data_IF_550254270758
#
_entry.id   IF_550254270758
#
_cell.length_a   1.000
_cell.length_b   1.000
_cell.length_c   1.000
_cell.angle_alpha   90.00
_cell.angle_beta   90.00
_cell.angle_gamma   90.00
#
_symmetry.space_group_name_H-M   'P 1'
#
loop_
_entity.id
_entity.type
_entity.pdbx_description
1 polymer ?
#
# COMPACT_ATOMS: atom_id res chain seq x y z
N UNK A 1 -21.32 11.62 8.53
CA UNK A 1 -21.81 11.14 7.16
C UNK A 1 -22.85 9.95 7.63
N UNK A 2 -24.12 9.43 7.99
CA UNK A 2 -24.29 8.46 8.97
C UNK A 2 -23.77 7.17 7.81
N UNK A 3 -23.58 5.78 8.65
CA UNK A 3 -23.05 5.14 8.59
C UNK A 3 -23.75 3.67 7.83
N UNK A 4 -24.21 3.81 6.84
CA UNK A 4 -25.49 2.44 5.99
C UNK A 4 -25.27 1.15 6.75
N UNK A 5 -23.85 0.90 7.82
CA UNK A 5 -24.19 -0.03 8.71
C UNK A 5 -23.31 0.07 9.69
N UNK A 6 -24.09 -0.15 11.16
CA UNK A 6 -22.75 0.66 12.51
C UNK A 6 -21.96 -1.16 12.18
N UNK A 7 -20.94 -0.94 11.61
CA UNK A 7 -20.06 -1.94 11.74
C UNK A 7 -18.40 -1.33 12.85
N UNK A 8 -18.34 -1.74 13.93
CA UNK A 8 -17.24 -1.48 14.82
C UNK A 8 -15.62 -0.83 13.71
N UNK A 9 -15.52 0.71 13.52
CA UNK A 9 -14.76 0.94 13.23
C UNK A 9 -13.57 0.01 13.20
N UNK A 10 -12.79 -0.47 14.07
CA UNK A 10 -11.74 -1.18 14.15
C UNK A 10 -11.85 -2.40 13.69
N UNK A 11 -12.88 -3.25 13.56
CA UNK A 11 -13.39 -4.41 12.57
C UNK A 11 -13.25 -3.85 11.28
N UNK A 12 -13.90 -2.87 11.14
CA UNK A 12 -13.56 -2.14 9.49
C UNK A 12 -12.65 -2.26 8.85
N UNK A 13 -11.77 -1.19 10.14
CA UNK A 13 -10.04 -1.24 9.53
C UNK A 13 -9.20 -2.56 9.04
N UNK A 14 -9.57 -3.97 10.22
CA UNK A 14 -9.16 -4.99 9.87
C UNK A 14 -9.40 -5.55 8.84
N UNK A 15 -10.52 -5.81 8.32
CA UNK A 15 -11.21 -6.64 7.34
C UNK A 15 -11.04 -5.83 6.41
N UNK A 16 -10.85 -4.71 5.79
CA UNK A 16 -10.88 -3.29 5.21
C UNK A 16 -9.08 -3.67 4.53
N UNK A 17 -8.53 -4.01 5.27
CA UNK A 17 -6.31 -3.49 5.11
C UNK A 17 -6.23 -5.42 4.46
N UNK A 18 -6.88 -6.48 5.53
CA UNK A 18 -6.95 -7.87 5.06
C UNK A 18 -7.26 -8.00 3.84
N UNK A 19 -8.43 -7.10 3.06
CA UNK A 19 -9.24 -7.54 1.78
C UNK A 19 -7.64 -7.39 1.20
N UNK A 20 -7.40 -5.78 1.05
CA UNK A 20 -6.88 -4.89 0.33
C UNK A 20 -5.98 -5.93 -0.10
N UNK A 21 -5.16 -6.64 1.01
CA UNK A 21 -3.76 -7.43 1.10
C UNK A 21 -3.59 -8.20 0.20
N UNK A 22 -4.92 -9.19 0.66
CA UNK A 22 -5.65 -10.17 -0.06
C UNK A 22 -5.80 -10.25 -1.19
N UNK A 23 -6.29 -9.67 -1.66
CA UNK A 23 -6.71 -8.86 -3.29
C UNK A 23 -5.48 -8.63 -4.12
N UNK A 24 -4.67 -7.99 -3.54
CA UNK A 24 -3.38 -6.89 -4.39
C UNK A 24 -2.66 -8.40 -4.02
N UNK A 25 -2.47 -9.47 -3.34
CA UNK A 25 -1.22 -10.64 -3.49
C UNK A 25 -1.43 -11.47 -4.39
N UNK A 26 -3.13 -11.72 -4.92
CA UNK A 26 -3.55 -12.45 -6.41
C UNK A 26 -3.41 -11.70 -7.11
N UNK A 27 -3.25 -10.35 -7.29
CA UNK A 27 -3.06 -9.76 -8.30
C UNK A 27 -1.61 -9.92 -9.26
N UNK A 28 -0.54 -9.71 -7.94
CA UNK A 28 0.45 -9.74 -8.12
C UNK A 28 1.07 -11.32 -8.91
N UNK A 29 0.51 -12.41 -9.05
CA UNK A 29 0.63 -13.46 -9.44
C UNK A 29 0.08 -13.23 -10.96
N UNK A 30 1.41 -12.98 -11.36
CA UNK A 30 1.12 -13.05 -13.00
C UNK A 30 1.65 -14.42 -13.77
N UNK A 31 1.04 -15.00 -14.94
CA UNK A 31 2.24 -15.84 -15.83
C UNK A 31 3.29 -15.65 -16.00
N UNK A 32 3.66 -14.70 -16.22
CA UNK A 32 5.12 -14.45 -16.29
C UNK A 32 6.13 -13.73 -14.97
N UNK A 33 7.09 -14.26 -14.68
CA UNK A 33 7.03 -13.88 -13.40
C UNK A 33 7.72 -12.42 -13.20
N UNK A 34 7.37 -11.01 -12.23
CA UNK A 34 7.36 -10.16 -12.30
C UNK A 34 8.87 -10.00 -12.58
N UNK A 35 10.07 -8.88 -12.93
CA UNK A 35 10.74 -8.44 -13.08
C UNK A 35 10.96 -7.69 -11.49
N UNK A 36 12.21 -8.32 -10.87
CA UNK A 36 12.72 -7.88 -9.67
C UNK A 36 12.94 -6.08 -9.47
N UNK A 37 12.01 -5.74 -9.17
CA UNK A 37 11.64 -3.99 -8.72
C UNK A 37 12.70 -3.57 -7.51
N UNK A 38 12.43 -4.53 -7.09
CA UNK A 38 13.14 -4.18 -5.41
C UNK A 38 14.81 -5.20 -5.20
N UNK A 39 15.65 -4.69 -5.23
CA UNK A 39 16.86 -5.41 -5.57
C UNK A 39 17.24 -5.38 -3.42
N UNK A 40 18.79 -6.01 -3.09
CA UNK A 40 18.82 -6.01 -1.46
C UNK A 40 19.38 -3.98 -1.83
N UNK A 41 19.86 -4.02 -2.49
CA UNK A 41 20.25 -2.51 -2.30
C UNK A 41 19.53 -1.41 -1.91
N UNK A 42 18.12 -1.58 -3.27
CA UNK A 42 17.23 -0.47 -2.47
C UNK A 42 16.62 -1.02 -1.83
N UNK A 43 16.18 -2.69 -0.82
CA UNK A 43 15.60 -2.66 0.40
C UNK A 43 16.55 -1.95 1.79
N UNK A 44 17.99 -1.88 1.49
CA UNK A 44 18.55 -1.25 2.54
C UNK A 44 18.23 -0.08 2.38
N UNK A 45 18.36 0.86 1.21
CA UNK A 45 18.50 2.41 1.36
C UNK A 45 17.02 2.98 1.89
N UNK A 46 15.95 1.89 1.58
CA UNK A 46 14.39 2.48 1.54
C UNK A 46 14.01 3.23 3.08
N UNK A 47 14.56 2.76 4.08
CA UNK A 47 14.46 3.65 4.76
C UNK A 47 15.05 4.96 5.07
N UNK A 48 16.33 5.03 4.66
CA UNK A 48 16.90 6.38 4.61
C UNK A 48 16.18 7.52 3.57
N UNK A 49 15.79 6.37 2.28
CA UNK A 49 14.96 7.48 1.63
C UNK A 49 13.97 7.97 1.92
N UNK A 50 13.54 7.10 2.65
CA UNK A 50 11.65 7.59 3.79
C UNK A 50 11.93 8.44 4.61
N UNK A 51 13.23 8.41 5.27
CA UNK A 51 13.57 9.18 6.33
C UNK A 51 13.92 11.02 5.68
N UNK A 52 14.83 10.80 4.43
CA UNK A 52 15.14 12.11 3.93
C UNK A 52 13.81 12.62 3.26
N UNK A 53 12.94 11.69 2.56
CA UNK A 53 11.81 12.36 2.35
C UNK A 53 10.69 13.11 3.33
N UNK A 54 10.31 11.87 4.04
CA UNK A 54 9.55 12.75 5.61
C UNK A 54 9.89 14.04 5.97
N UNK A 55 11.05 14.46 6.02
CA UNK A 55 12.13 15.20 6.56
C UNK A 55 11.77 16.60 5.68
N UNK A 56 12.17 16.19 4.71
CA UNK A 56 11.82 17.22 3.34
C UNK A 56 10.49 17.68 3.08
N UNK A 57 9.38 16.70 3.42
CA UNK A 57 8.01 17.54 3.82
C UNK A 57 7.82 17.66 4.76
N UNK A 58 8.42 17.61 5.79
CA UNK A 58 8.16 18.38 7.04
C UNK A 58 9.00 20.08 6.89
N UNK A 59 10.01 20.24 6.46
CA UNK A 59 10.65 21.13 6.08
C UNK A 59 9.69 22.08 5.00
N UNK A 60 9.02 21.05 4.12
CA UNK A 60 8.21 21.80 3.10
C UNK A 60 7.06 22.48 3.93
N UNK A 61 6.33 21.85 4.74
CA UNK A 61 5.05 22.28 5.81
C UNK A 61 5.84 23.61 7.20
N UNK A 62 6.70 23.78 7.21
CA UNK A 62 7.27 24.99 8.02
C UNK A 62 7.62 25.36 7.04
N UNK A 63 7.86 25.62 6.05
CA UNK A 63 8.31 27.15 5.05
C UNK A 63 7.78 27.76 4.18
N UNK A 64 6.42 26.86 4.16
CA UNK A 64 5.70 26.77 2.86
C UNK A 64 3.90 26.81 3.43
N UNK A 65 3.25 27.51 2.76
CA UNK A 65 1.42 28.01 3.18
C UNK A 65 1.63 26.22 2.92
N UNK A 66 0.64 26.05 3.82
CA UNK A 66 -0.25 24.48 4.06
C UNK A 66 -1.32 24.29 3.19
N UNK A 67 -1.72 25.41 2.16
CA UNK A 67 -2.30 25.40 1.31
C UNK A 67 -1.92 25.05 -0.27
N UNK A 68 -0.66 25.57 -0.27
CA UNK A 68 0.21 25.34 -1.53
C UNK A 68 0.51 23.83 -1.61
N UNK A 69 1.47 23.41 -0.30
CA UNK A 69 1.72 21.84 -0.19
C UNK A 69 0.73 21.22 -0.61
N UNK A 70 -0.62 21.41 0.10
CA UNK A 70 -1.42 20.59 -0.11
C UNK A 70 -2.40 20.52 -1.35
N UNK A 71 -1.80 21.83 -2.29
CA UNK A 71 -2.56 21.66 -3.33
C UNK A 71 -1.57 20.87 -4.48
N UNK A 72 -0.26 21.21 -4.21
CA UNK A 72 0.49 20.25 -4.90
C UNK A 72 0.86 18.61 -5.03
N UNK A 73 0.17 18.65 -3.83
CA UNK A 73 0.02 16.86 -3.41
C UNK A 73 -1.00 16.77 -4.10
N UNK A 74 -1.84 17.41 -4.11
CA UNK A 74 -3.84 16.81 -4.30
C UNK A 74 -3.62 16.46 -5.46
N UNK A 75 -2.81 17.80 -6.23
CA UNK A 75 -2.34 17.28 -7.46
C UNK A 75 -2.02 15.68 -8.36
N UNK A 76 -0.44 15.86 -7.68
CA UNK A 76 0.19 14.63 -7.27
C UNK A 76 -0.64 13.34 -7.23
N UNK A 77 -1.32 13.01 -6.12
CA UNK A 77 -2.20 12.23 -6.02
C UNK A 77 -3.44 12.19 -7.17
N UNK A 78 -4.02 13.24 -7.47
CA UNK A 78 -5.08 13.13 -8.72
C UNK A 78 -4.45 11.96 -10.01
N UNK A 79 -3.38 12.48 -10.21
CA UNK A 79 -2.55 12.06 -11.31
C UNK A 79 -2.01 10.63 -10.75
N UNK A 80 -1.82 9.95 -9.81
CA UNK A 80 -1.57 8.95 -9.26
C UNK A 80 -2.77 8.12 -9.35
N UNK A 81 -3.65 8.72 -8.58
CA UNK A 81 -5.11 8.21 -8.81
C UNK A 81 -6.05 7.58 -9.67
N UNK A 82 -5.62 8.53 -10.79
CA UNK A 82 -6.55 8.01 -12.55
C UNK A 82 -5.97 6.82 -12.50
N UNK A 83 -4.18 6.84 -12.36
CA UNK A 83 -3.23 5.45 -12.85
C UNK A 83 -3.88 4.31 -12.18
N UNK A 84 -3.83 4.33 -10.93
CA UNK A 84 -3.94 3.36 -9.63
C UNK A 84 -5.44 2.86 -10.33
N UNK A 85 -6.76 3.93 -10.13
CA UNK A 85 -8.29 3.50 -10.58
C UNK A 85 -8.43 2.88 -11.79
N UNK A 86 -7.56 3.22 -12.82
CA UNK A 86 -8.12 3.02 -14.30
C UNK A 86 -7.04 1.32 -14.07
N UNK A 87 -6.28 1.17 -13.36
CA UNK A 87 -4.98 -0.30 -13.37
C UNK A 87 -6.31 -0.99 -12.61
N UNK A 88 -6.75 -0.93 -11.54
CA UNK A 88 -7.20 -1.54 -10.82
C UNK A 88 -9.23 -1.99 -11.47
N UNK A 89 -9.41 -1.45 -12.13
CA UNK A 89 -10.43 -1.58 -13.06
C UNK A 89 -10.28 -2.45 -14.28
N UNK A 90 -9.17 -2.09 -15.11
CA UNK A 90 -9.03 -2.69 -15.73
C UNK A 90 -8.97 -4.05 -16.30
N UNK A 91 -8.49 -5.09 -15.43
CA UNK A 91 -9.42 -6.56 -15.30
C UNK A 91 -10.63 -6.63 -15.67
N UNK A 92 -11.43 -5.87 -14.79
CA UNK A 92 -12.98 -5.97 -15.06
C UNK A 92 -13.62 -5.60 -16.55
N UNK A 93 -12.92 -4.51 -17.15
CA UNK A 93 -13.43 -3.85 -18.24
C UNK A 93 -12.66 -4.60 -19.42
N UNK A 94 -11.75 -5.22 -19.51
CA UNK A 94 -11.11 -6.25 -20.23
C UNK A 94 -12.00 -7.58 -20.67
N UNK A 95 -13.02 -7.60 -19.62
CA UNK A 95 -13.91 -8.60 -20.30
C UNK A 95 -15.01 -8.34 -21.04
N UNK A 96 -15.41 -6.78 -20.67
CA UNK A 96 -16.21 -6.52 -22.26
C UNK A 96 -15.79 -5.83 -23.01
N UNK A 97 -14.65 -5.38 -23.14
CA UNK A 97 -13.68 -4.68 -23.96
C UNK A 97 -13.53 -5.47 -25.70
N UNK A 98 -13.36 -5.10 -26.88
CA UNK A 98 -13.17 -5.95 -27.93
C UNK A 98 -11.96 -6.68 -27.74
N UNK A 99 -11.29 -7.62 -28.05
CA UNK A 99 -10.17 -7.93 -27.99
C UNK A 99 -8.84 -7.46 -28.59
N UNK A 100 -8.64 -6.70 -29.43
CA UNK A 100 -8.43 -5.83 -30.49
C UNK A 100 -7.69 -4.66 -29.81
N UNK A 101 -8.45 -4.24 -28.57
CA UNK A 101 -8.41 -2.60 -28.37
C UNK A 101 -7.28 -3.35 -26.82
N UNK A 102 -7.13 -4.52 -26.17
CA UNK A 102 -6.34 -5.05 -25.62
C UNK A 102 -5.05 -5.13 -25.51
N UNK A 103 -4.87 -5.52 -27.33
CA UNK A 103 -3.63 -5.91 -27.97
C UNK A 103 -3.06 -4.96 -28.46
N UNK A 104 -3.40 -4.17 -29.42
CA UNK A 104 -3.06 -2.66 -29.56
C UNK A 104 -1.98 -1.90 -29.08
N UNK A 105 -0.73 -1.83 -28.66
CA UNK A 105 0.06 -1.10 -27.95
C UNK A 105 0.29 0.44 -28.68
N UNK A 106 -0.03 1.23 -28.33
CA UNK A 106 -0.03 2.54 -28.73
C UNK A 106 1.66 3.25 -28.20
N UNK A 107 2.79 3.10 -28.75
CA UNK A 107 4.05 3.50 -28.58
C UNK A 107 4.02 5.27 -28.61
N UNK A 108 4.14 6.07 -27.59
CA UNK A 108 4.69 7.41 -27.98
C UNK A 108 5.58 7.75 -27.63
N UNK A 109 6.43 8.31 -28.20
CA UNK A 109 7.44 8.40 -28.80
C UNK A 109 8.22 9.99 -28.44
N UNK A 110 8.38 10.46 -27.47
CA UNK A 110 8.74 11.75 -27.29
C UNK A 110 9.83 12.75 -28.33
N UNK A 111 9.59 13.37 -28.67
CA UNK A 111 10.52 14.01 -29.90
C UNK A 111 12.21 14.39 -29.29
N UNK A 112 12.04 14.73 -28.02
CA UNK A 112 12.95 15.82 -27.24
C UNK A 112 13.43 14.99 -26.28
N UNK A 113 12.93 13.65 -25.46
CA UNK A 113 12.83 12.96 -24.72
C UNK A 113 13.64 11.68 -24.86
N UNK A 114 14.53 11.02 -25.57
CA UNK A 114 15.08 9.90 -26.35
C UNK A 114 14.66 8.34 -25.42
N UNK A 115 14.86 8.85 -24.04
CA UNK A 115 14.41 7.64 -22.95
C UNK A 115 13.30 7.58 -22.26
N UNK A 116 11.98 8.19 -23.34
CA UNK A 116 10.51 7.87 -22.11
C UNK A 116 9.84 7.73 -23.93
N UNK A 117 9.73 6.15 -23.36
CA UNK A 117 8.75 5.25 -24.16
C UNK A 117 7.69 5.43 -23.20
N UNK A 118 6.17 5.88 -23.17
CA UNK A 118 5.45 5.49 -22.78
C UNK A 118 4.21 4.88 -23.84
N UNK A 119 4.01 3.46 -23.07
CA UNK A 119 3.29 2.89 -23.76
C UNK A 119 1.94 2.85 -23.15
N UNK A 120 0.98 3.26 -24.33
CA UNK A 120 -0.84 2.78 -23.30
C UNK A 120 -1.34 1.98 -24.16
N UNK A 121 -2.36 1.07 -23.76
CA UNK A 121 -3.55 0.59 -24.54
C UNK A 121 -4.18 1.13 -24.59
N UNK A 122 -5.78 1.03 -25.76
CA UNK A 122 -6.80 1.34 -25.92
C UNK A 122 -7.85 1.31 -24.85
N UNK A 123 -7.45 0.65 -23.96
CA UNK A 123 -8.22 -0.10 -22.86
C UNK A 123 -7.87 0.86 -22.04
N UNK A 124 -6.69 1.12 -21.66
CA UNK A 124 -5.86 1.99 -20.14
C UNK A 124 -6.47 3.26 -20.64
N UNK A 125 -7.01 3.92 -21.72
CA UNK A 125 -7.74 5.49 -22.01
C UNK A 125 -9.30 5.30 -21.66
N UNK A 126 -9.71 4.14 -22.23
CA UNK A 126 -11.18 4.02 -21.43
C UNK A 126 -11.50 3.67 -19.95
N UNK A 127 -10.68 2.87 -19.34
CA UNK A 127 -10.17 2.59 -18.25
C UNK A 127 -9.94 3.62 -17.08
N UNK A 128 -9.32 5.07 -17.90
CA UNK A 128 -9.06 6.06 -17.40
C UNK A 128 -10.12 7.62 -17.14
N UNK A 129 -11.06 7.23 -17.64
CA UNK A 129 -12.19 7.81 -17.79
C UNK A 129 -13.29 8.19 -16.55
N UNK A 130 -13.29 7.11 -16.02
CA UNK A 130 -14.04 7.20 -15.13
C UNK A 130 -13.48 7.54 -13.87
N UNK A 131 -12.17 7.28 -13.55
CA UNK A 131 -10.77 7.23 -12.93
C UNK A 131 -11.02 8.94 -12.71
N UNK A 132 -10.87 9.62 -14.11
CA UNK A 132 -10.76 10.91 -13.76
C UNK A 132 -12.17 11.70 -13.20
N UNK A 133 -13.18 11.18 -13.64
CA UNK A 133 -14.39 11.59 -12.89
C UNK A 133 -14.64 11.72 -11.58
N UNK A 134 -13.72 10.20 -11.30
CA UNK A 134 -13.90 9.80 -9.44
C UNK A 134 -12.80 10.91 -8.97
N UNK A 135 -11.52 10.99 -9.32
CA UNK A 135 -10.62 11.93 -8.89
C UNK A 135 -11.47 13.72 -9.12
N UNK A 136 -11.88 14.00 -9.48
CA UNK A 136 -12.46 14.97 -10.05
C UNK A 136 -13.58 15.41 -8.62
N UNK A 137 -14.43 14.73 -8.18
CA UNK A 137 -15.44 14.12 -7.13
C UNK A 137 -14.48 14.03 -6.03
N UNK A 138 -13.34 13.65 -5.80
CA UNK A 138 -12.41 13.31 -5.01
C UNK A 138 -11.76 14.79 -4.53
N UNK A 139 -11.82 15.56 -5.89
CA UNK A 139 -10.79 17.09 -5.73
C UNK A 139 -11.74 18.17 -4.71
N UNK A 140 -13.48 18.09 -5.13
CA UNK A 140 -14.00 19.02 -5.22
C UNK A 140 -14.27 18.91 -3.63
N UNK A 141 -14.95 17.53 -3.44
CA UNK A 141 -15.62 17.18 -2.10
C UNK A 141 -14.78 16.53 -0.64
N UNK A 142 -13.74 15.87 -0.94
CA UNK A 142 -13.00 15.44 -0.06
C UNK A 142 -13.90 14.14 0.49
N UNK A 143 -14.30 13.80 0.20
CA UNK A 143 -15.06 12.64 1.13
C UNK A 143 -14.34 11.44 1.38
N UNK A 144 -14.62 11.05 2.69
CA UNK A 144 -14.07 10.07 3.48
C UNK A 144 -13.60 8.67 2.42
N UNK A 145 -14.82 8.22 2.04
CA UNK A 145 -15.01 7.39 1.06
C UNK A 145 -14.49 7.27 -0.35
N UNK A 146 -14.34 8.25 -1.02
CA UNK A 146 -13.46 8.31 -1.85
C UNK A 146 -11.92 8.44 -1.68
N UNK A 147 -12.01 9.00 -0.60
CA UNK A 147 -10.14 9.01 0.03
C UNK A 147 -9.99 7.19 0.21
N UNK A 148 -10.74 6.64 0.28
CA UNK A 148 -10.29 4.80 0.97
C UNK A 148 -11.03 4.30 -0.55
N UNK A 149 -11.54 4.70 -1.47
CA UNK A 149 -11.26 4.10 -2.51
C UNK A 149 -10.04 4.38 -3.57
N UNK A 150 -9.64 5.68 -3.59
CA UNK A 150 -8.39 6.11 -3.98
C UNK A 150 -6.68 5.52 -3.02
N UNK A 151 -7.32 4.90 -1.83
CA UNK A 151 -5.97 4.51 -0.83
C UNK A 151 -5.89 2.90 -1.12
N UNK A 152 -7.28 2.25 -1.30
CA UNK A 152 -7.25 0.83 -1.48
C UNK A 152 -7.12 0.90 -3.13
N UNK A 153 -7.31 1.51 -3.92
CA UNK A 153 -6.65 1.38 -5.26
C UNK A 153 -5.01 1.45 -5.06
N UNK A 154 -4.54 2.34 -4.41
CA UNK A 154 -2.87 2.54 -4.40
C UNK A 154 -2.29 1.38 -3.20
N UNK A 155 -2.89 0.63 -2.49
CA UNK A 155 -2.67 -0.63 -1.84
C UNK A 155 -2.55 -1.67 -3.05
N UNK A 156 -3.96 -1.93 -3.69
CA UNK A 156 -3.50 -2.84 -4.12
C UNK A 156 -2.53 -2.73 -5.68
N UNK A 157 -2.53 -1.63 -6.50
CA UNK A 157 -1.71 -1.37 -7.39
C UNK A 157 0.21 -1.38 -6.47
N UNK A 158 -0.15 -0.94 -4.96
CA UNK A 158 1.28 -1.19 -4.88
C UNK A 158 1.72 -2.40 -4.57
N UNK A 159 1.16 -3.48 -4.19
CA UNK A 159 1.19 -5.02 -4.38
C UNK A 159 1.68 -5.73 -5.34
N UNK A 160 0.60 -5.37 -6.43
CA UNK A 160 1.01 -5.89 -7.64
C UNK A 160 2.03 -5.21 -8.51
N UNK A 161 2.41 -4.05 -8.41
CA UNK A 161 3.93 -3.42 -8.87
C UNK A 161 5.34 -4.20 -8.35
N UNK A 162 4.95 -3.83 -7.21
CA UNK A 162 6.37 -4.05 -6.14
C UNK A 162 6.32 -5.37 -6.02
N UNK A 163 7.30 -5.87 -6.45
CA UNK A 163 8.24 -7.37 -6.93
C UNK A 163 9.60 -6.79 -5.84
N UNK A 164 9.72 -8.04 -4.96
CA UNK A 164 10.73 -8.70 -4.25
C UNK A 164 11.34 -10.29 -4.98
N UNK A 165 12.88 -9.96 -5.18
CA UNK A 165 13.42 -11.19 -5.95
C UNK A 165 13.53 -12.04 -4.24
N UNK A 166 13.66 -11.86 -3.24
CA UNK A 166 13.93 -12.93 -2.27
C UNK A 166 13.58 -12.91 -0.88
N UNK A 167 13.02 -13.40 0.11
CA UNK A 167 12.71 -13.50 1.02
C UNK A 167 13.67 -12.80 2.17
N UNK A 168 14.60 -12.43 1.90
CA UNK A 168 16.15 -12.35 2.46
C UNK A 168 16.07 -10.71 2.22
N UNK A 169 16.14 -10.38 1.19
CA UNK A 169 15.64 -9.37 0.49
C UNK A 169 14.36 -8.22 1.00
N UNK A 170 13.31 -9.20 1.48
CA UNK A 170 11.63 -8.94 1.90
C UNK A 170 12.39 -8.49 3.69
N UNK A 171 12.81 -9.28 4.12
CA UNK A 171 13.63 -9.37 5.79
C UNK A 171 14.04 -8.28 6.24
N UNK A 172 14.71 -8.19 5.03
CA UNK A 172 16.20 -6.85 5.47
C UNK A 172 15.59 -5.56 5.24
N UNK A 173 14.50 -5.43 3.86
CA UNK A 173 13.33 -4.19 4.12
C UNK A 173 12.47 -3.40 5.21
N UNK A 174 11.73 -4.94 5.95
CA UNK A 174 11.26 -5.05 6.77
C UNK A 174 11.61 -5.29 8.48
N UNK A 175 12.83 -5.26 8.25
CA UNK A 175 13.36 -5.06 9.25
C UNK A 175 14.47 -3.48 9.68
N UNK A 176 14.93 -2.95 8.39
CA UNK A 176 14.86 -1.63 8.44
C UNK A 176 13.22 -0.74 8.63
N UNK A 177 12.49 -1.07 7.85
CA UNK A 177 11.14 -0.48 8.38
C UNK A 177 10.85 -0.31 9.84
N UNK A 178 10.90 -1.98 10.57
CA UNK A 178 10.46 -1.60 11.90
C UNK A 178 11.40 -0.51 12.51
N UNK A 179 12.59 -0.39 12.57
CA UNK A 179 13.72 0.36 13.30
C UNK A 179 12.76 1.69 12.62
N UNK A 180 12.76 2.42 11.00
CA UNK A 180 12.69 3.66 10.81
C UNK A 180 11.09 3.75 12.04
N UNK A 181 10.14 3.18 11.84
CA UNK A 181 8.76 3.32 12.31
C UNK A 181 8.89 3.79 13.71
N UNK A 182 9.85 2.55 14.54
CA UNK A 182 9.86 3.26 15.69
C UNK A 182 10.68 4.36 16.39
N UNK A 183 11.70 4.55 15.29
CA UNK A 183 12.31 5.88 15.18
C UNK A 183 11.35 7.08 14.89
N UNK A 184 11.16 7.53 14.11
CA UNK A 184 9.82 8.25 14.05
C UNK A 184 8.57 8.22 14.28
N UNK A 185 8.23 7.70 14.78
CA UNK A 185 6.86 7.91 16.17
C UNK A 185 7.27 7.99 17.47
N UNK A 186 8.90 6.99 18.17
CA UNK A 186 8.36 7.67 19.00
C UNK A 186 9.41 8.63 19.79
N UNK A 187 10.25 8.61 18.87
CA UNK A 187 11.81 9.81 19.29
C UNK A 187 11.56 11.14 18.41
N UNK A 188 10.82 11.16 17.67
CA UNK A 188 10.65 12.38 16.45
C UNK A 188 9.32 13.08 16.76
N UNK A 189 9.12 14.54 16.86
CA UNK A 189 7.56 15.21 16.31
C UNK A 189 7.16 14.94 15.18
N UNK A 190 8.07 14.44 14.27
CA UNK A 190 7.72 14.88 12.99
C UNK A 190 6.83 13.93 11.80
N UNK A 191 6.39 13.05 12.43
CA UNK A 191 5.73 12.04 11.71
C UNK A 191 4.67 12.52 11.82
N UNK A 192 4.33 12.91 13.12
CA UNK A 192 2.72 13.14 13.87
C UNK A 192 2.13 14.76 13.06
N UNK A 193 3.36 15.64 13.30
CA UNK A 193 3.39 16.96 12.58
C UNK A 193 2.29 16.92 11.16
N UNK A 194 3.42 15.75 10.47
CA UNK A 194 3.43 15.88 8.39
C UNK A 194 1.89 15.13 8.86
N UNK A 195 1.90 14.43 9.62
CA UNK A 195 0.26 13.32 9.49
C UNK A 195 -0.91 14.07 9.74
N UNK A 196 -0.49 15.41 10.61
CA UNK A 196 -1.54 16.45 11.41
C UNK A 196 -1.96 17.75 9.93
N UNK A 197 -0.61 17.87 8.90
CA UNK A 197 -0.49 19.03 8.21
C UNK A 197 -1.15 18.63 6.90
N UNK A 198 -0.52 16.79 6.47
CA UNK A 198 -1.07 16.67 4.98
C UNK A 198 -2.76 15.96 4.80
N UNK A 199 -3.31 16.91 3.96
CA UNK A 199 -4.44 16.42 3.46
C UNK A 199 -5.10 15.76 2.35
N UNK A 200 -4.33 14.37 2.09
CA UNK A 200 -4.15 13.96 0.95
C UNK A 200 -4.56 12.49 0.95
N UNK A 201 -5.10 11.62 -0.17
CA UNK A 201 -5.60 10.10 -0.09
C UNK A 201 -4.45 9.61 0.31
N UNK A 202 -3.42 9.41 1.39
CA UNK A 202 -2.07 8.40 2.17
C UNK A 202 -2.30 7.70 3.09
N UNK A 203 -4.09 7.60 3.89
CA UNK A 203 -4.40 7.05 4.93
C UNK A 203 -5.91 6.24 4.81
N UNK A 204 -6.13 5.54 5.04
CA UNK A 204 -7.44 4.82 5.37
C UNK A 204 -8.45 5.37 6.38
N UNK A 205 -9.50 6.06 6.62
CA UNK A 205 -10.29 7.10 7.13
C UNK A 205 -11.67 6.14 7.44
N UNK A 206 -12.18 5.89 8.94
CA UNK A 206 -12.97 5.24 8.87
C UNK A 206 -14.26 5.81 10.06
N UNK A 207 -14.93 6.55 10.21
CA UNK A 207 -15.57 7.32 10.93
C UNK A 207 -15.72 6.54 12.28
N UNK A 208 -15.55 7.21 13.51
CA UNK A 208 -15.54 6.39 14.50
C UNK A 208 -16.76 7.29 15.26
N UNK A 209 -17.32 6.67 16.56
CA UNK A 209 -18.41 7.25 17.25
C UNK A 209 -18.06 7.77 18.10
N UNK A 210 -16.97 8.49 18.56
CA UNK A 210 -16.01 8.99 19.38
C UNK A 210 -15.77 10.54 18.71
N UNK A 211 -16.67 11.38 19.75
CA UNK A 211 -16.60 12.64 19.27
C UNK A 211 -15.13 13.33 19.48
N UNK A 212 -14.10 12.69 20.19
CA UNK A 212 -12.68 13.09 20.07
C UNK A 212 -11.70 12.47 19.31
N UNK A 213 -12.28 11.54 18.31
CA UNK A 213 -11.14 10.62 17.43
C UNK A 213 -12.21 10.52 16.52
N UNK A 214 -12.73 11.36 15.77
CA UNK A 214 -14.03 10.97 14.25
C UNK A 214 -13.15 10.07 13.67
N UNK A 215 -12.21 9.98 13.52
CA UNK A 215 -11.52 9.05 12.26
C UNK A 215 -10.70 8.03 12.72
N UNK A 216 -11.06 6.79 12.83
CA UNK A 216 -9.92 5.63 13.03
C UNK A 216 -8.72 5.48 11.70
N UNK A 217 -7.50 5.93 11.66
CA UNK A 217 -6.26 6.23 10.47
C UNK A 217 -5.19 5.16 10.54
N UNK A 218 -5.62 4.36 9.28
CA UNK A 218 -4.33 3.18 8.85
C UNK A 218 -3.39 3.86 7.72
N UNK A 219 -1.80 3.99 8.35
CA UNK A 219 -1.27 4.16 6.73
C UNK A 219 -1.43 3.05 5.76
N UNK A 220 -1.62 3.60 4.50
CA UNK A 220 -0.85 3.11 3.28
C UNK A 220 0.09 2.35 3.67
N UNK A 221 1.25 2.97 3.95
CA UNK A 221 2.69 2.27 3.85
C UNK A 221 2.29 0.65 5.05
N UNK A 222 1.69 0.87 5.73
CA UNK A 222 1.68 -0.50 7.27
C UNK A 222 1.02 -1.68 6.67
N UNK A 223 -0.42 -1.10 4.88
CA UNK A 223 -1.00 -2.40 4.33
C UNK A 223 0.09 -2.86 3.27
N UNK A 224 0.61 -1.90 2.57
CA UNK A 224 1.79 -2.14 1.28
C UNK A 224 2.91 -2.88 1.82
N UNK A 225 3.40 -2.41 2.48
CA UNK A 225 5.14 -3.07 2.62
C UNK A 225 5.06 -4.58 3.44
N UNK A 226 3.75 -4.47 4.34
CA UNK A 226 3.57 -6.14 4.62
C UNK A 226 3.20 -6.90 3.84
N UNK A 227 1.85 -6.53 2.85
CA UNK A 227 1.16 -7.41 2.08
C UNK A 227 2.20 -7.57 0.45
N UNK A 228 3.79 -6.79 0.37
CA UNK A 228 4.55 -7.26 -0.66
C UNK A 228 5.33 -8.34 -0.20
N UNK A 229 5.41 -8.36 0.84
CA UNK A 229 6.20 -9.76 1.86
C UNK A 229 5.39 -11.23 1.42
N UNK A 230 4.34 -10.59 1.97
CA UNK A 230 3.46 -11.67 1.81
C UNK A 230 2.77 -11.95 0.48
N UNK A 231 2.46 -11.53 -0.40
CA UNK A 231 2.49 -11.35 -1.80
C UNK A 231 3.58 -12.27 -2.46
N UNK A 232 5.07 -12.31 -2.10
CA UNK A 232 6.33 -13.01 -1.81
C UNK A 232 5.75 -14.21 -1.92
N UNK A 233 5.44 -14.54 -0.59
CA UNK A 233 5.04 -16.38 0.07
C UNK A 233 3.68 -16.52 -0.81
N UNK A 234 2.94 -16.07 -1.25
CA UNK A 234 1.91 -16.73 -2.56
C UNK A 234 2.38 -16.72 -3.69
N UNK A 235 3.47 -16.11 -4.48
CA UNK A 235 4.28 -16.23 -5.67
C UNK A 235 5.14 -17.46 -5.32
N UNK A 236 5.43 -17.71 -4.05
CA UNK A 236 6.84 -18.29 -3.57
C UNK A 236 6.09 -20.05 -3.91
N UNK A 237 4.77 -19.99 -3.32
CA UNK A 237 3.50 -21.28 -3.23
C UNK A 237 3.61 -22.05 -4.77
N UNK A 238 2.99 -21.15 -5.19
CA UNK A 238 2.63 -21.11 -6.65
C UNK A 238 3.98 -21.27 -7.52
N UNK A 239 4.91 -21.12 -7.35
CA UNK A 239 6.12 -21.32 -8.02
C UNK A 239 6.48 -22.64 -8.49
N UNK A 240 6.45 -23.23 -6.88
CA UNK A 240 6.61 -24.53 -6.34
C UNK A 240 5.32 -25.87 -6.37
N UNK A 241 4.32 -25.22 -6.88
CA UNK A 241 3.06 -25.85 -7.22
C UNK A 241 2.65 -26.51 -6.12
N UNK A 242 2.34 -26.00 -5.07
CA UNK A 242 1.86 -26.39 -3.50
C UNK A 242 0.88 -25.61 -3.32
N UNK A 243 -0.10 -26.10 -2.08
CA UNK A 243 -0.73 -24.84 -2.02
C UNK A 243 -0.43 -24.09 -1.31
N UNK A 244 -1.95 -23.13 -0.86
CA UNK A 244 -0.92 -21.89 -0.24
C UNK A 244 -0.55 -21.84 1.24
N UNK A 245 0.09 -22.63 1.37
CA UNK A 245 0.72 -22.79 2.43
C UNK A 245 1.45 -21.55 2.88
N UNK A 246 2.69 -21.78 2.61
CA UNK A 246 3.20 -19.98 3.22
C UNK A 246 2.70 -18.59 3.06
N UNK A 247 1.64 -18.48 2.17
CA UNK A 247 0.84 -17.57 2.15
C UNK A 247 -0.21 -17.46 3.13
N UNK A 248 -0.65 -18.57 3.96
CA UNK A 248 -2.24 -18.59 4.57
C UNK A 248 -0.99 -18.23 6.04
N UNK A 249 0.53 -18.70 5.87
CA UNK A 249 1.10 -18.86 7.38
C UNK A 249 1.42 -16.48 7.41
N UNK A 250 1.48 -16.23 6.42
CA UNK A 250 2.06 -15.26 6.47
C UNK A 250 1.17 -14.05 6.47
N UNK A 251 -0.06 -14.35 5.87
CA UNK A 251 -1.20 -13.56 6.00
C UNK A 251 -2.13 -13.54 7.50
N UNK A 252 -2.09 -14.95 7.85
CA UNK A 252 -2.07 -15.20 9.37
C UNK A 252 -1.43 -14.19 10.39
N UNK A 253 0.24 -14.17 10.13
CA UNK A 253 1.01 -13.08 10.99
C UNK A 253 0.83 -11.85 10.37
N UNK A 254 -0.22 -11.31 9.67
CA UNK A 254 -0.52 -9.74 9.18
C UNK A 254 -1.57 -9.88 9.89
N UNK A 255 -2.69 -10.60 9.73
CA UNK A 255 -3.35 -10.32 10.49
C UNK A 255 -3.69 -10.14 11.79
N UNK A 256 -3.01 -11.08 13.01
CA UNK A 256 -2.47 -11.14 14.50
C UNK A 256 -1.60 -9.54 14.57
N UNK A 257 -0.98 -9.25 13.43
CA UNK A 257 0.15 -8.10 13.54
C UNK A 257 -0.67 -6.72 13.62
N UNK A 258 -2.05 -6.87 13.03
CA UNK A 258 -2.55 -5.88 12.81
C UNK A 258 -3.47 -5.79 13.90
N UNK A 259 -4.21 -6.79 14.02
CA UNK A 259 -5.47 -6.91 15.85
C UNK A 259 -4.32 -6.44 16.43
N UNK A 260 -3.13 -6.79 16.98
CA UNK A 260 -2.37 -6.61 18.08
C UNK A 260 -2.12 -5.19 17.80
N UNK A 261 -1.73 -4.45 16.92
CA UNK A 261 -1.70 -2.65 16.83
C UNK A 261 -2.50 -2.28 17.31
N UNK A 262 -4.10 -2.43 16.90
CA UNK A 262 -5.52 -1.67 17.07
C UNK A 262 -5.28 -1.84 19.04
N UNK A 263 -5.46 -3.31 19.07
CA UNK A 263 -5.36 -3.69 20.55
C UNK A 263 -4.38 -2.78 22.24
N UNK A 264 -3.23 -2.52 20.94
CA UNK A 264 -2.42 -1.97 21.69
C UNK A 264 -2.34 -0.27 21.82
N UNK A 265 -2.78 -0.17 20.72
CA UNK A 265 -3.31 1.62 20.61
C UNK A 265 -4.77 1.84 21.34
N UNK A 266 -5.31 0.49 21.68
CA UNK A 266 -6.57 1.05 21.81
C UNK A 266 -6.72 1.00 23.74
N UNK A 267 -5.59 0.62 24.27
CA UNK A 267 -4.86 0.22 25.46
C UNK A 267 -4.48 1.37 26.05
N UNK A 268 -3.36 2.15 25.31
CA UNK A 268 -2.34 2.97 25.78
C UNK A 268 -2.93 4.47 25.17
N UNK A 269 -3.78 4.40 24.37
CA UNK A 269 -4.66 5.99 23.70
C UNK A 269 -3.94 6.72 23.18
N UNK A 270 -2.03 5.95 22.40
CA UNK A 270 -1.57 7.04 21.88
C UNK A 270 -1.44 6.46 20.67
N UNK A 271 -0.54 6.83 19.66
CA UNK A 271 -0.32 6.52 18.22
C UNK A 271 1.15 5.43 18.79
N UNK A 272 0.95 4.24 17.91
CA UNK A 272 1.67 3.43 17.36
C UNK A 272 2.54 3.13 16.53
N UNK A 273 3.70 2.70 16.40
CA UNK A 273 4.23 2.05 15.14
C UNK A 273 3.45 1.07 15.13
N UNK A 274 2.83 0.98 13.70
CA UNK A 274 2.42 -0.31 13.37
C UNK A 274 3.18 -1.56 12.93
N UNK A 275 4.07 -0.92 12.05
CA UNK A 275 5.00 -2.27 11.83
C UNK A 275 5.77 -2.25 12.81
N UNK A 276 5.80 -2.31 14.18
CA UNK A 276 6.37 -2.72 15.32
C UNK A 276 6.04 -4.23 15.69
N UNK A 277 5.01 -4.08 15.50
CA UNK A 277 3.59 -5.13 15.62
C UNK A 277 3.46 -6.47 14.48
N UNK A 278 3.36 -5.69 13.52
CA UNK A 278 3.24 -6.02 12.06
C UNK A 278 4.37 -7.12 11.40
N UNK A 279 5.75 -6.68 11.98
CA UNK A 279 6.77 -7.11 10.94
C UNK A 279 7.36 -8.81 11.71
N UNK A 280 7.40 -8.65 13.21
CA UNK A 280 7.76 -9.35 13.52
C UNK A 280 6.49 -10.98 13.79
N UNK A 281 5.26 -10.28 13.57
CA UNK A 281 4.35 -11.51 13.11
C UNK A 281 4.19 -11.97 12.15
N UNK A 282 4.78 -11.07 10.94
CA UNK A 282 4.50 -12.08 9.87
C UNK A 282 5.98 -12.54 9.06
N UNK A 283 6.85 -11.79 9.90
CA UNK A 283 8.21 -12.74 9.64
C UNK A 283 8.02 -14.29 11.06
N UNK A 284 7.91 -14.32 11.92
CA UNK A 284 7.83 -15.04 13.15
C UNK A 284 6.71 -16.10 12.73
N UNK A 285 5.47 -15.96 11.96
CA UNK A 285 4.68 -17.11 11.74
C UNK A 285 5.25 -17.58 10.22
N UNK A 286 5.49 -17.15 9.46
CA UNK A 286 5.88 -17.86 8.74
C UNK A 286 7.63 -18.38 8.56
N UNK A 287 8.38 -17.66 9.67
CA UNK A 287 9.65 -18.56 9.88
C UNK A 287 9.55 -19.98 11.24
N UNK A 288 8.15 -19.39 11.81
CA UNK A 288 7.78 -21.10 12.27
C UNK A 288 7.18 -22.31 11.63
N UNK A 289 6.37 -21.52 10.41
CA UNK A 289 5.99 -22.62 9.51
C UNK A 289 7.43 -23.31 8.84
N UNK A 290 7.92 -22.64 8.65
CA UNK A 290 9.35 -22.66 7.44
C UNK A 290 10.09 -24.38 8.54
N UNK A 291 10.15 -23.81 9.81
CA UNK A 291 10.91 -24.57 10.62
C UNK A 291 9.70 -25.57 11.08
N UNK A 292 8.88 -25.69 10.89
CA UNK A 292 8.19 -27.21 11.19
C UNK A 292 7.81 -28.06 10.21
N UNK A 293 8.02 -27.32 8.80
CA UNK A 293 7.61 -28.23 7.95
C UNK A 293 9.05 -28.09 7.48
N UNK A 294 10.28 -28.44 8.41
CA UNK A 294 11.93 -28.85 7.94
C UNK A 294 12.19 -27.82 6.31
N UNK A 295 11.54 -27.04 6.37
CA UNK A 295 12.10 -26.43 4.86
C UNK A 295 13.50 -25.40 5.41
N UNK A 296 14.20 -25.81 6.10
CA UNK A 296 15.51 -24.33 6.29
C UNK A 296 15.87 -25.14 6.13
N UNK A 297 17.33 -24.58 4.92
CA UNK A 297 18.46 -24.60 4.17
C UNK A 297 19.70 -25.26 5.69
N UNK A 298 20.22 -26.27 5.67
CA UNK A 298 21.23 -26.27 6.51
C UNK A 298 22.50 -25.36 6.29
N UNK A 299 22.79 -23.81 7.35
CA UNK A 299 23.52 -23.51 7.01
C UNK A 299 24.85 -23.51 7.05
#
# INVERSE_FOLDING_TARGET
APLVVKVDPNLNVILTACLAVYVGCYRSVKPTPPSETMSKEHAMRFPFVGSAMLLSLFLLFKFLSKDLVNAVLTCYFFVLGIIALSATILPALKHFLPKHWNEDHIIWRFPFFRSFEIEFTRSQIIAAIPGTFFCAWYASQKHWLANNILGLAFCIQGIEMLSLGSFKTGAILLAGLFVYDIFWVFFTPVMVSVAKSFDAPIKLLFPTADSARPFSMLGLGDIVIPGIFVALALRFDVSRGKGSQYFKSAFLGYTVGLVLTIVVMNWFQAAQPALLYIVPAVIGFLAAHCVWNGDVKPV
#
